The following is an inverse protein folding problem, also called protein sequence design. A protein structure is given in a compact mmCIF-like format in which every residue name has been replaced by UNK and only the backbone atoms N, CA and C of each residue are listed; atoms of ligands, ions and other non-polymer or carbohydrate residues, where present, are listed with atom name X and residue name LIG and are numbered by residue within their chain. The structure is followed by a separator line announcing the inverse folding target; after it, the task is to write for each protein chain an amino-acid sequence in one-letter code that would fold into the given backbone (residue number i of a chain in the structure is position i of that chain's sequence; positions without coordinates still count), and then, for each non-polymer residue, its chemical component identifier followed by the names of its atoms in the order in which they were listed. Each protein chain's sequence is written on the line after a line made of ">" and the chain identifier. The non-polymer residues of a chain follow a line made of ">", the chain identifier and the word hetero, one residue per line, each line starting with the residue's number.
data_IF_361950432506
#
_entry.id   IF_361950432506
#
_cell.length_a   1.000
_cell.length_b   1.000
_cell.length_c   1.000
_cell.angle_alpha   90.00
_cell.angle_beta   90.00
_cell.angle_gamma   90.00
#
_symmetry.space_group_name_H-M   'P 1'
#
loop_
_entity.id
_entity.type
_entity.pdbx_description
1 polymer ?
#
# COMPACT_ATOMS: atom_id res chain seq x y z
N UNK A 1 -5.95 -0.63 -9.85
CA UNK A 1 -6.69 -1.32 -8.96
C UNK A 1 -6.57 -1.01 -7.42
N UNK A 2 -4.98 -0.73 -7.12
CA UNK A 2 -4.74 -0.47 -5.99
C UNK A 2 -5.73 0.72 -5.23
N UNK A 3 -4.68 1.40 -6.35
CA UNK A 3 -5.13 3.45 -5.94
C UNK A 3 -6.76 3.52 -6.20
N UNK A 4 -7.52 2.28 -6.78
CA UNK A 4 -9.07 2.54 -6.87
C UNK A 4 -10.01 1.82 -5.81
N UNK A 5 -8.97 1.31 -5.25
CA UNK A 5 -9.49 0.37 -4.17
C UNK A 5 -9.62 1.45 -2.32
N UNK A 6 -8.15 2.12 -2.29
CA UNK A 6 -7.70 3.05 -1.53
C UNK A 6 -9.08 4.43 -1.78
N UNK A 7 -9.16 5.16 -3.33
CA UNK A 7 -10.28 5.72 -3.12
C UNK A 7 -11.61 5.48 -2.80
N UNK A 8 -11.34 3.83 -2.67
CA UNK A 8 -12.67 3.36 -1.97
C UNK A 8 -13.02 3.45 -0.16
N UNK A 9 -11.64 3.34 0.30
CA UNK A 9 -11.82 2.87 1.64
C UNK A 9 -11.48 4.51 2.22
N UNK A 10 -11.38 5.42 1.64
CA UNK A 10 -11.82 7.28 2.13
C UNK A 10 -13.03 7.34 2.03
N UNK A 11 -13.71 6.63 1.16
CA UNK A 11 -15.06 7.17 1.23
C UNK A 11 -15.87 6.21 3.12
N UNK A 12 -15.08 4.92 3.21
CA UNK A 12 -15.74 4.34 4.22
C UNK A 12 -15.52 5.59 5.21
N UNK A 13 -16.73 5.68 6.14
CA UNK A 13 -16.40 6.21 7.58
C UNK A 13 -15.92 5.69 8.49
N UNK A 14 -15.05 6.15 9.24
CA UNK A 14 -14.11 5.99 10.15
C UNK A 14 -14.69 6.04 11.71
N UNK A 15 -15.30 4.99 12.39
CA UNK A 15 -15.90 5.43 14.03
C UNK A 15 -15.12 4.25 14.86
N UNK A 16 -15.16 5.19 15.91
CA UNK A 16 -14.47 4.64 17.43
C UNK A 16 -15.19 4.66 18.26
N UNK A 17 -15.22 3.65 18.70
CA UNK A 17 -15.38 2.89 20.34
C UNK A 17 -14.53 2.68 21.52
N UNK A 18 -14.66 4.12 22.42
CA UNK A 18 -13.42 3.71 23.64
C UNK A 18 -12.04 4.38 22.67
N UNK A 19 -10.99 3.57 22.93
CA UNK A 19 -9.73 3.56 22.23
C UNK A 19 -10.02 3.40 20.85
N UNK A 20 -10.43 2.02 20.15
CA UNK A 20 -9.89 1.60 19.43
C UNK A 20 -10.89 2.38 18.49
N UNK A 21 -10.20 2.32 17.04
CA UNK A 21 -10.72 2.86 16.04
C UNK A 21 -10.96 1.72 15.08
N UNK A 22 -12.20 1.58 14.38
CA UNK A 22 -12.62 1.18 13.26
C UNK A 22 -12.58 1.51 12.06
N UNK A 23 -11.24 1.54 11.31
CA UNK A 23 -10.69 2.10 10.22
C UNK A 23 -10.28 0.89 9.24
N UNK A 24 -10.66 1.35 7.94
CA UNK A 24 -10.05 0.61 6.78
C UNK A 24 -8.87 1.49 6.22
N UNK A 25 -7.76 1.74 6.52
CA UNK A 25 -6.61 2.46 6.09
C UNK A 25 -6.17 1.90 4.85
N UNK A 26 -5.95 0.66 4.32
CA UNK A 26 -5.52 0.19 3.68
C UNK A 26 -6.45 -1.51 2.51
N UNK A 27 -6.60 -1.21 1.46
CA UNK A 27 -6.59 -2.80 0.89
C UNK A 27 -5.28 -3.27 0.69
N UNK A 28 -4.25 -3.17 1.11
CA UNK A 28 -3.32 -3.93 0.63
C UNK A 28 -3.24 -5.39 0.23
N UNK A 29 -4.30 -6.04 0.41
CA UNK A 29 -4.62 -7.19 -0.24
C UNK A 29 -4.69 -7.28 -1.72
N UNK A 30 -4.48 -6.33 -2.21
CA UNK A 30 -4.75 -6.28 -3.99
C UNK A 30 -3.36 -6.24 -4.27
N UNK A 31 -2.06 -5.22 -3.95
CA UNK A 31 -1.09 -5.61 -4.45
C UNK A 31 0.11 -6.68 -3.79
N UNK A 32 -0.40 -6.68 -2.75
CA UNK A 32 0.35 -7.92 -2.15
C UNK A 32 -0.31 -9.54 -2.77
N UNK A 33 -1.47 -9.48 -3.37
CA UNK A 33 -1.76 -10.66 -4.57
C UNK A 33 -1.10 -10.29 -5.51
N UNK A 34 -1.36 -9.67 -5.96
CA UNK A 34 -0.06 -9.25 -7.36
C UNK A 34 1.53 -9.17 -7.31
N UNK A 35 1.87 -8.84 -6.45
CA UNK A 35 3.10 -9.01 -5.44
C UNK A 35 3.66 -10.55 -5.38
N UNK A 36 2.67 -11.37 -4.89
CA UNK A 36 3.11 -12.61 -4.72
C UNK A 36 2.86 -13.73 -6.17
N UNK A 37 1.84 -13.57 -6.81
CA UNK A 37 1.56 -14.11 -7.75
C UNK A 37 2.88 -13.43 -8.92
N UNK A 38 2.77 -12.12 -8.82
CA UNK A 38 3.85 -11.64 -10.41
C UNK A 38 5.37 -10.82 -9.99
N UNK A 39 6.02 -10.44 -10.31
CA UNK A 39 7.05 -10.03 -9.75
C UNK A 39 6.58 -8.70 -8.78
N UNK A 40 7.36 -8.74 -7.56
CA UNK A 40 6.99 -7.95 -6.66
C UNK A 40 7.64 -6.72 -6.70
N UNK A 41 8.37 -6.40 -7.52
CA UNK A 41 8.81 -5.12 -7.17
C UNK A 41 8.00 -4.30 -8.51
N UNK A 42 7.47 -4.82 -9.62
CA UNK A 42 6.38 -4.02 -10.33
C UNK A 42 5.34 -4.21 -9.74
N UNK A 43 4.61 -5.11 -9.19
CA UNK A 43 3.64 -4.88 -8.65
C UNK A 43 3.81 -3.84 -7.05
N UNK A 44 4.58 -3.68 -6.50
CA UNK A 44 4.99 -2.62 -5.62
C UNK A 44 5.13 -1.34 -6.17
N UNK A 45 5.77 -1.08 -6.89
CA UNK A 45 5.97 0.41 -7.73
C UNK A 45 4.39 0.70 -8.44
N UNK A 46 3.80 -0.53 -9.06
CA UNK A 46 2.58 0.02 -9.38
C UNK A 46 1.32 0.13 -8.67
N UNK A 47 1.32 -0.25 -7.19
CA UNK A 47 0.62 0.01 -6.26
C UNK A 47 0.62 1.23 -5.90
N UNK A 48 2.16 1.92 -5.28
CA UNK A 48 2.57 2.93 -4.78
C UNK A 48 2.09 4.09 -6.36
N UNK A 49 2.25 4.09 -7.19
CA UNK A 49 1.93 4.72 -8.21
C UNK A 49 0.71 5.12 -8.52
N UNK A 50 0.06 3.72 -8.49
CA UNK A 50 -1.75 3.98 -8.64
C UNK A 50 -2.22 4.60 -7.21
N UNK A 51 -1.84 4.51 -6.02
CA UNK A 51 -2.41 5.12 -4.83
C UNK A 51 -2.11 6.81 -5.48
N UNK A 52 -0.79 7.53 -5.59
CA UNK A 52 -0.74 8.55 -5.60
C UNK A 52 -1.40 9.14 -6.44
N UNK A 53 -1.74 8.44 -7.73
CA UNK A 53 -2.40 9.11 -8.61
C UNK A 53 -3.91 9.09 -8.64
N UNK A 54 -4.48 8.15 -8.26
CA UNK A 54 -6.08 8.10 -8.08
C UNK A 54 -6.44 7.82 -7.08
N UNK A 55 -5.44 8.03 -5.55
CA UNK A 55 -6.18 8.57 -4.09
C UNK A 55 -5.45 10.26 -3.98
N UNK A 56 -4.39 10.34 -4.18
CA UNK A 56 -4.07 11.41 -3.67
C UNK A 56 -4.16 13.14 -4.55
N UNK A 57 -3.52 12.60 -6.45
CA UNK A 57 -3.50 13.92 -6.81
C UNK A 57 -5.20 13.58 -7.68
N UNK A 58 -6.05 12.58 -7.96
CA UNK A 58 -7.45 13.05 -8.26
C UNK A 58 -8.57 13.03 -7.72
N UNK A 59 -8.38 12.82 -5.74
CA UNK A 59 -8.68 13.50 -5.19
C UNK A 59 -8.53 14.57 -4.51
N UNK A 60 -7.52 15.43 -5.20
CA UNK A 60 -7.33 16.74 -4.72
C UNK A 60 -6.50 16.71 -3.65
N UNK A 61 -5.68 15.79 -2.52
CA UNK A 61 -5.25 15.47 -1.52
C UNK A 61 -3.41 15.77 -1.75
N UNK A 62 -3.44 15.81 -2.82
CA UNK A 62 -2.13 15.62 -3.29
C UNK A 62 -0.98 16.90 -2.11
N UNK A 63 0.03 15.97 -1.30
CA UNK A 63 0.83 16.66 0.30
C UNK A 63 1.92 16.97 -0.21
N UNK A 64 2.01 16.98 -1.43
CA UNK A 64 3.39 17.71 -2.56
C UNK A 64 4.89 16.44 -1.45
N UNK A 65 5.69 17.23 -1.06
CA UNK A 65 7.23 16.07 -0.85
C UNK A 65 6.56 15.19 0.20
N UNK A 66 5.10 14.72 1.17
CA UNK A 66 4.88 14.18 2.04
C UNK A 66 4.55 12.58 1.68
N UNK A 67 3.88 13.11 0.19
CA UNK A 67 3.21 12.00 -0.67
C UNK A 67 4.85 10.59 -1.02
N UNK A 68 5.91 11.19 -1.03
CA UNK A 68 6.87 10.37 -1.25
C UNK A 68 7.32 9.32 0.33
N UNK A 69 6.81 9.76 1.08
CA UNK A 69 7.27 8.70 2.60
C UNK A 69 5.54 7.49 1.94
N UNK A 70 4.49 7.95 1.97
CA UNK A 70 3.69 6.62 1.41
C UNK A 70 4.08 6.10 0.37
N UNK A 71 4.70 6.40 -0.63
CA UNK A 71 5.21 5.80 -1.84
C UNK A 71 6.07 4.68 -1.47
N UNK A 72 7.09 5.04 -1.15
CA UNK A 72 8.47 4.42 -0.71
C UNK A 72 7.76 3.64 0.79
N UNK A 73 7.11 3.64 1.75
CA UNK A 73 6.91 2.72 2.73
C UNK A 73 5.81 1.60 1.82
N UNK A 74 5.00 2.10 1.26
CA UNK A 74 4.04 1.05 0.53
C UNK A 74 4.65 0.00 -0.55
N UNK A 75 5.87 0.45 -1.15
CA UNK A 75 6.54 0.13 -2.07
C UNK A 75 7.71 -0.86 -1.31
N UNK A 76 8.15 -0.53 -0.17
CA UNK A 76 9.18 -1.59 0.92
C UNK A 76 7.97 -2.82 1.13
N UNK A 77 6.92 -2.36 1.84
CA UNK A 77 5.76 -3.09 2.69
C UNK A 77 5.61 -4.74 1.42
N UNK A 78 5.31 -4.21 0.30
CA UNK A 78 4.49 -4.92 -0.92
C UNK A 78 5.56 -5.70 -1.44
N UNK A 79 7.03 -5.15 -1.75
CA UNK A 79 7.89 -5.86 -2.39
C UNK A 79 8.22 -6.54 -1.38
N UNK A 80 8.91 -6.45 0.00
CA UNK A 80 9.20 -7.25 0.84
C UNK A 80 8.54 -8.76 1.27
N UNK A 81 7.15 -8.37 1.18
CA UNK A 81 6.07 -9.33 0.84
C UNK A 81 6.13 -9.91 0.31
N UNK A 82 6.11 -9.81 -1.49
CA UNK A 82 5.78 -10.64 -2.54
C UNK A 82 7.67 -11.24 -2.32
N UNK A 83 8.35 -11.25 -2.17
CA UNK A 83 9.81 -12.22 -1.66
C UNK A 83 10.04 -12.98 -1.06
N UNK A 84 8.83 -13.13 0.11
CA UNK A 84 8.98 -13.83 0.68
C UNK A 84 8.26 -15.30 0.66
N UNK A 85 7.25 -14.81 -0.02
CA UNK A 85 6.47 -16.53 -0.64
C UNK A 85 7.42 -16.83 -1.57
N UNK A 86 7.91 -17.84 -1.61
CA UNK A 86 8.30 -18.70 -2.69
C UNK A 86 6.76 -19.61 -3.39
N UNK A 87 6.44 -20.15 -2.57
CA UNK A 87 5.49 -20.69 -3.45
C UNK A 87 3.74 -20.49 -2.81
N UNK A 88 2.78 -19.76 -3.71
CA UNK A 88 1.87 -19.24 -3.14
C UNK A 88 0.75 -20.46 -3.16
N UNK A 89 1.14 -21.69 -3.39
CA UNK A 89 -0.06 -22.61 -2.66
C UNK A 89 0.13 -22.75 -1.10
N UNK A 90 1.38 -22.73 -0.24
CA UNK A 90 1.71 -22.63 1.01
C UNK A 90 0.44 -21.38 1.50
N UNK A 91 -0.52 -21.34 2.20
CA UNK A 91 -1.10 -20.49 2.69
C UNK A 91 -0.58 -19.83 4.05
N UNK A 92 0.85 -20.88 5.04
CA UNK A 92 0.79 -20.33 5.91
C UNK A 92 1.85 -19.35 5.58
N UNK A 93 2.87 -19.56 4.81
CA UNK A 93 3.47 -18.38 3.68
C UNK A 93 2.89 -17.13 3.34
N UNK A 94 2.13 -16.74 2.71
CA UNK A 94 1.39 -16.06 2.08
C UNK A 94 0.53 -15.36 3.54
N UNK A 95 -0.10 -15.90 4.40
CA UNK A 95 -0.58 -15.69 5.62
C UNK A 95 0.57 -14.37 6.40
N UNK A 96 1.62 -15.69 6.21
CA UNK A 96 2.89 -14.46 7.28
C UNK A 96 3.47 -13.27 6.21
N UNK A 97 3.40 -13.28 5.25
CA UNK A 97 3.98 -12.03 4.23
C UNK A 97 3.36 -11.17 4.33
N UNK A 98 2.13 -11.45 4.09
CA UNK A 98 0.54 -10.67 3.93
C UNK A 98 0.70 -9.55 5.81
N UNK A 99 0.69 -10.43 6.85
CA UNK A 99 1.18 -9.92 7.71
C UNK A 99 1.98 -8.86 7.99
N UNK A 100 3.10 -9.52 7.61
CA UNK A 100 4.57 -9.12 7.45
C UNK A 100 4.85 -8.00 6.61
N UNK A 101 4.37 -7.71 5.44
CA UNK A 101 4.06 -6.24 4.62
C UNK A 101 3.59 -5.52 4.84
N UNK A 102 2.31 -5.76 5.20
CA UNK A 102 1.72 -4.52 5.94
C UNK A 102 2.05 -3.60 7.00
N UNK A 103 2.29 -4.82 8.13
CA UNK A 103 2.60 -4.34 9.28
C UNK A 103 4.65 -3.73 9.20
N UNK A 104 5.17 -4.10 7.98
CA UNK A 104 6.66 -3.17 7.70
C UNK A 104 5.75 -1.74 7.07
N UNK A 105 4.95 -1.61 6.50
CA UNK A 105 4.62 -0.39 5.76
C UNK A 105 4.12 0.46 7.13
N UNK A 106 2.80 -0.04 7.79
CA UNK A 106 2.29 0.75 9.48
C UNK A 106 3.25 1.02 9.96
N UNK A 107 4.44 -0.04 10.12
CA UNK A 107 5.75 0.13 11.54
C UNK A 107 6.36 1.46 10.84
N UNK A 108 6.84 1.16 9.07
CA UNK A 108 7.38 2.83 8.70
C UNK A 108 6.65 3.64 9.13
N UNK A 109 5.32 3.98 8.62
CA UNK A 109 4.12 5.25 9.26
C UNK A 109 4.62 5.64 10.49
N UNK A 110 4.24 4.83 11.11
CA UNK A 110 4.38 4.76 12.77
C UNK A 110 5.33 5.56 13.38
N UNK A 111 6.53 4.81 12.67
CA UNK A 111 7.86 5.91 12.92
C UNK A 111 8.28 6.98 11.99
N UNK A 112 7.94 7.38 11.48
CA UNK A 112 7.64 8.81 10.77
C UNK A 112 6.88 9.68 11.82
N UNK A 113 5.53 9.39 12.01
CA UNK A 113 5.24 10.05 13.12
C UNK A 113 5.81 10.29 14.70
N UNK A 114 6.32 9.30 14.49
CA UNK A 114 6.77 9.34 16.20
C UNK A 114 8.03 10.64 16.12
N UNK A 115 8.91 10.56 14.76
CA UNK A 115 9.77 11.09 14.39
C UNK A 115 9.09 12.23 14.38
N UNK A 116 8.20 13.01 13.51
CA UNK A 116 7.91 14.59 13.49
C UNK A 116 7.54 15.27 15.10
N UNK A 117 6.23 14.48 15.83
CA UNK A 117 6.34 14.58 16.94
C UNK A 117 7.44 15.06 17.81
N UNK A 118 8.74 14.01 17.74
CA UNK A 118 9.56 14.34 18.63
C UNK A 118 10.55 15.30 18.17
N UNK A 119 10.94 15.65 16.82
CA UNK A 119 11.26 16.53 15.98
C UNK A 119 10.22 18.02 16.50
N UNK A 120 9.38 18.04 16.87
CA UNK A 120 8.54 19.25 16.62
C UNK A 120 8.15 19.91 15.69
N UNK A 121 8.16 18.78 14.39
CA UNK A 121 7.31 19.40 13.04
C UNK A 121 5.65 19.41 12.84
N UNK A 122 5.45 18.70 13.56
CA UNK A 122 4.07 18.56 14.51
C UNK A 122 3.83 18.13 16.00
N UNK A 123 2.12 18.64 16.28
CA UNK A 123 2.04 18.48 17.25
C UNK A 123 1.06 17.27 18.17
N UNK A 124 1.58 16.94 19.27
CA UNK A 124 1.28 15.75 19.64
C UNK A 124 -0.52 15.58 20.14
N UNK A 125 -0.99 14.85 19.43
CA UNK A 125 -2.50 14.84 19.98
C UNK A 125 -2.92 13.81 20.88
N UNK A 126 -2.88 14.19 22.05
CA UNK A 126 -3.95 12.88 22.77
C UNK A 126 -4.35 12.07 22.68
N UNK A 127 -4.85 10.92 22.81
CA UNK A 127 -5.92 10.52 22.72
C UNK A 127 -6.64 9.57 23.93
N UNK A 128 -7.87 10.29 24.41
CA UNK A 128 -8.53 10.27 25.22
C UNK A 128 -8.55 8.74 26.11
N UNK A 129 -8.06 8.17 27.55
CA UNK A 129 -7.92 7.08 27.56
C UNK A 129 -6.40 6.18 27.70
N UNK A 130 -5.54 7.01 27.13
CA UNK A 130 -4.34 6.67 26.78
C UNK A 130 -3.33 7.02 28.02
N UNK A 131 -1.92 6.75 28.00
CA UNK A 131 -1.60 7.68 28.83
C UNK A 131 -0.59 8.29 27.75
N UNK A 132 0.05 10.17 28.24
CA UNK A 132 0.12 11.49 26.75
C UNK A 132 1.77 10.63 27.03
N UNK A 133 1.68 9.93 25.80
CA UNK A 133 2.95 9.49 25.07
C UNK A 133 2.66 9.16 23.96
N UNK A 134 3.68 10.04 23.24
CA UNK A 134 3.54 9.61 21.18
C UNK A 134 4.04 8.43 21.39
N UNK A 135 5.27 7.94 21.96
CA UNK A 135 5.31 6.15 21.89
C UNK A 135 4.37 5.08 22.09
N UNK A 136 2.95 5.44 23.01
CA UNK A 136 2.52 4.77 23.52
C UNK A 136 0.49 4.91 22.25
N UNK A 137 0.55 6.20 22.12
CA UNK A 137 -0.45 6.45 21.61
C UNK A 137 0.26 5.84 20.07
N UNK A 138 1.23 6.09 19.54
CA UNK A 138 1.11 5.32 18.10
C UNK A 138 1.59 4.09 17.98
N UNK A 139 1.54 3.72 18.89
CA UNK A 139 2.39 1.92 19.01
C UNK A 139 0.99 1.36 19.32
N UNK A 140 -0.30 2.11 20.18
CA UNK A 140 -1.34 1.51 19.84
C UNK A 140 -2.24 1.89 18.71
N UNK A 141 -2.08 2.56 18.24
CA UNK A 141 -2.58 2.88 16.45
C UNK A 141 -2.11 1.85 15.95
N UNK A 142 -0.50 1.82 15.94
CA UNK A 142 0.01 0.54 14.97
C UNK A 142 -0.52 -0.51 14.95
N UNK A 143 -1.07 -0.82 16.35
CA UNK A 143 -1.60 -2.45 17.21
C UNK A 143 -3.06 -2.81 16.41
N UNK A 144 -4.09 -1.13 16.34
CA UNK A 144 -5.23 -1.37 15.75
C UNK A 144 -5.28 -1.20 14.28
N UNK A 145 -4.57 -0.62 13.46
CA UNK A 145 -4.17 -0.38 11.97
C UNK A 145 -3.69 -2.13 11.79
N UNK A 146 -2.93 -3.04 12.19
CA UNK A 146 -2.47 -4.08 12.30
C UNK A 146 -3.65 -5.18 12.38
N UNK A 147 -4.48 -4.73 13.27
CA UNK A 147 -5.17 -5.50 13.78
C UNK A 147 -6.90 -5.43 12.13
N UNK A 148 -6.70 -4.41 11.93
CA UNK A 148 -8.26 -4.22 11.33
C UNK A 148 -7.49 -4.31 9.70
N UNK A 149 -6.95 -3.42 9.17
CA UNK A 149 -6.23 -3.49 8.15
C UNK A 149 -5.35 -4.36 7.64
N UNK A 150 -4.42 -4.86 8.45
CA UNK A 150 -3.40 -6.08 8.33
C UNK A 150 -4.29 -7.49 8.32
N UNK A 151 -4.55 -7.75 9.34
CA UNK A 151 -4.92 -8.67 9.13
C UNK A 151 -6.41 -9.25 8.86
N UNK A 152 -7.34 -7.88 9.36
CA UNK A 152 -8.95 -8.61 8.69
C UNK A 152 -9.01 -8.47 7.32
N UNK A 153 -8.63 -6.88 6.95
CA UNK A 153 -8.75 -6.61 5.48
C UNK A 153 -7.38 -6.64 4.28
N UNK A 154 -6.18 -7.33 5.08
CA UNK A 154 -5.03 -7.53 4.19
C UNK A 154 -4.78 -9.24 4.16
N UNK A 155 -4.46 -9.53 5.07
CA UNK A 155 -4.22 -11.34 5.51
C UNK A 155 -5.90 -12.03 4.67
N UNK A 156 -7.05 -11.77 5.23
CA UNK A 156 -7.85 -13.25 5.01
C UNK A 156 -8.01 -12.80 3.50
N UNK A 157 -8.35 -11.28 2.76
CA UNK A 157 -8.62 -11.40 1.62
C UNK A 157 -7.12 -12.18 0.67
N UNK A 158 -6.18 -11.63 0.97
CA UNK A 158 -5.38 -11.97 0.36
C UNK A 158 -5.19 -13.59 0.45
N UNK A 159 -5.24 -15.00 1.76
CA UNK A 159 -5.38 -16.32 2.07
C UNK A 159 -6.61 -16.52 0.73
N UNK A 160 -7.57 -15.66 0.39
CA UNK A 160 -8.60 -16.46 0.10
C UNK A 160 -8.15 -15.61 -1.89
N UNK A 161 -8.09 -14.31 -2.29
CA UNK A 161 -7.48 -14.44 -3.11
C UNK A 161 -6.12 -15.12 -4.19
N UNK A 162 -5.13 -15.24 -3.71
CA UNK A 162 -3.68 -15.97 -4.24
C UNK A 162 -3.88 -17.21 -4.35
N UNK A 163 -4.72 -17.95 -3.84
CA UNK A 163 -5.04 -19.51 -4.19
C UNK A 163 -6.28 -19.64 -5.40
N UNK A 164 -6.88 -18.49 -5.36
CA UNK A 164 -7.85 -18.83 -6.41
C UNK A 164 -7.57 -18.68 -7.98
N UNK A 165 -6.54 -17.03 -8.01
CA UNK A 165 -5.87 -16.59 -8.65
C UNK A 165 -4.98 -17.10 -9.13
N UNK A 166 -3.99 -18.11 -8.23
CA UNK A 166 -2.61 -18.82 -9.09
C UNK A 166 -3.12 -19.85 -10.22
N UNK A 167 -2.18 -19.86 -11.11
CA UNK A 167 -2.20 -20.49 -12.50
C UNK A 167 -3.48 -20.01 -13.53
N UNK A 168 -4.08 -18.70 -12.96
CA UNK A 168 -5.15 -18.29 -14.12
C UNK A 168 -5.13 -17.23 -14.76
N UNK A 169 -4.02 -15.83 -13.71
CA UNK A 169 -4.36 -14.88 -14.28
C UNK A 169 -2.71 -14.43 -14.98
N UNK A 170 -1.81 -15.73 -14.01
CA UNK A 170 -0.44 -15.17 -14.50
C UNK A 170 0.07 -15.31 -16.00
N UNK A 171 -0.63 -16.51 -16.86
CA UNK A 171 -0.92 -16.51 -18.20
C UNK A 171 -1.78 -15.45 -18.83
N UNK A 172 -2.40 -14.90 -18.76
CA UNK A 172 -2.88 -13.77 -19.01
C UNK A 172 -1.85 -12.49 -19.33
N UNK A 173 -1.02 -12.55 -18.57
CA UNK A 173 0.25 -11.80 -19.11
C UNK A 173 1.24 -11.99 -19.56
N UNK A 174 1.12 -13.35 -19.91
CA UNK A 174 2.06 -14.05 -20.73
C UNK A 174 3.27 -14.69 -19.74
N UNK A 175 3.18 -14.42 -18.16
CA UNK A 175 3.83 -14.73 -17.07
C UNK A 175 3.46 -16.69 -16.84
N UNK A 176 4.43 -17.13 -16.87
CA UNK A 176 4.54 -18.47 -15.57
C UNK A 176 3.71 -18.41 -14.28
N UNK A 177 3.63 -19.03 -13.73
CA UNK A 177 2.94 -19.36 -12.55
C UNK A 177 4.08 -19.63 -12.21
N UNK A 178 4.32 -19.13 -10.46
CA UNK A 178 5.29 -18.83 -9.36
C UNK A 178 5.58 -20.42 -8.77
N UNK A 179 6.32 -21.03 -8.88
CA UNK A 179 6.61 -21.93 -8.42
C UNK A 179 7.91 -22.29 -7.19
N UNK A 180 8.28 -23.12 -6.20
CA UNK A 180 9.29 -22.91 -5.51
C UNK A 180 10.87 -23.19 -6.45
N UNK A 181 10.88 -23.45 -7.22
CA UNK A 181 11.85 -23.86 -8.67
C UNK A 181 12.54 -21.92 -9.12
N UNK A 182 11.17 -21.52 -9.73
CA UNK A 182 10.88 -19.83 -10.55
C UNK A 182 10.61 -18.67 -9.46
N UNK A 183 10.79 -19.24 -8.39
CA UNK A 183 10.23 -18.17 -7.09
C UNK A 183 11.40 -17.10 -6.70
N UNK A 184 11.17 -16.00 -6.47
CA UNK A 184 12.26 -15.05 -5.45
C UNK A 184 12.82 -16.08 -4.59
N UNK A 185 14.55 -15.62 -4.49
CA UNK A 185 15.33 -15.78 -3.59
C UNK A 185 15.07 -15.51 -2.62
N UNK A 186 14.37 -15.84 -1.03
CA UNK A 186 14.38 -15.16 -0.12
C UNK A 186 15.45 -15.21 0.94
N UNK A 187 16.43 -15.69 0.33
CA UNK A 187 17.93 -16.02 1.00
C UNK A 187 18.31 -14.22 0.74
N UNK A 188 18.26 -13.94 -0.48
CA UNK A 188 19.00 -12.37 -1.14
C UNK A 188 18.04 -11.48 -0.31
N UNK A 189 16.74 -11.32 0.14
CA UNK A 189 16.43 -10.10 0.91
C UNK A 189 17.08 -9.93 2.13
N UNK A 190 17.38 -10.61 3.05
CA UNK A 190 17.94 -10.25 4.05
C UNK A 190 19.63 -10.08 3.59
N UNK A 191 20.33 -9.77 2.27
CA UNK A 191 21.00 -9.31 2.32
C UNK A 191 21.70 -7.82 2.66
N UNK A 192 22.81 -7.99 3.15
CA UNK A 192 22.98 -6.52 3.47
C UNK A 192 22.95 -5.29 2.60
N UNK A 193 23.08 -5.61 1.30
CA UNK A 193 22.77 -4.64 0.15
C UNK A 193 21.14 -3.73 -0.01
N UNK A 194 20.61 -4.85 0.37
CA UNK A 194 18.77 -4.58 -0.02
C UNK A 194 18.48 -4.21 1.60
N UNK A 195 19.29 -4.61 2.86
CA UNK A 195 18.51 -4.05 3.86
C UNK A 195 19.26 -2.58 3.84
N UNK A 196 20.37 -2.17 3.62
CA UNK A 196 20.73 -0.74 3.28
C UNK A 196 19.95 -0.14 2.43
N UNK A 197 19.81 -0.62 1.19
CA UNK A 197 18.43 -0.07 0.41
C UNK A 197 17.71 0.74 1.16
N UNK A 198 16.91 -0.66 1.78
CA UNK A 198 15.52 0.13 2.12
C UNK A 198 15.52 0.98 3.22
N UNK A 199 17.02 1.15 4.42
CA UNK A 199 17.13 1.45 5.35
C UNK A 199 17.34 2.85 4.73
N UNK A 200 17.83 3.28 3.76
CA UNK A 200 18.63 4.48 2.94
C UNK A 200 17.06 5.14 2.12
N UNK A 201 16.30 4.38 1.56
CA UNK A 201 14.97 4.53 1.08
C UNK A 201 14.20 5.39 2.44
N UNK A 202 14.03 4.92 3.25
CA UNK A 202 13.23 4.98 4.36
C UNK A 202 13.44 6.23 5.29
N UNK A 203 15.11 6.64 5.50
CA UNK A 203 15.40 7.88 5.59
C UNK A 203 15.27 8.85 4.78
N UNK A 204 15.20 8.76 3.37
CA UNK A 204 14.72 9.45 2.56
C UNK A 204 13.02 10.02 2.54
N UNK A 205 12.44 8.58 3.19
CA UNK A 205 10.30 9.23 3.34
C UNK A 205 10.50 10.11 4.29
N UNK A 206 11.25 9.44 5.91
CA UNK A 206 11.28 10.18 6.95
C UNK A 206 11.49 11.69 6.85
N UNK A 207 12.92 12.31 5.44
CA UNK A 207 12.95 13.40 5.57
C UNK A 207 12.34 14.24 4.62
N UNK A 208 11.76 13.93 3.54
CA UNK A 208 10.74 14.20 2.97
C UNK A 208 9.43 14.42 3.87
N UNK A 209 8.74 13.46 4.48
CA UNK A 209 7.59 14.39 5.25
C UNK A 209 7.67 15.06 6.52
N UNK A 210 9.16 15.34 6.73
CA UNK A 210 9.81 16.25 7.90
C UNK A 210 9.58 17.62 6.99
N UNK A 211 10.55 17.54 5.52
CA UNK A 211 10.07 18.79 4.93
C UNK A 211 8.75 19.05 4.71
N UNK A 212 7.94 17.97 4.15
CA UNK A 212 6.80 18.47 3.62
C UNK A 212 5.85 19.58 5.15
N UNK A 213 6.47 18.97 6.48
CA UNK A 213 5.39 19.10 7.07
C UNK A 213 6.14 20.86 7.93
N UNK A 214 7.39 20.92 7.31
CA UNK A 214 8.35 22.22 7.76
C UNK A 214 7.81 23.28 6.27
N UNK A 215 6.47 22.78 5.89
CA UNK A 215 5.48 23.63 4.60
C UNK A 215 7.11 24.35 3.67
N UNK A 216 8.01 23.52 3.02
CA UNK A 216 8.47 23.33 2.01
C UNK A 216 7.57 22.16 1.21
N UNK A 217 6.82 22.85 0.22
CA UNK A 217 5.74 22.39 -0.88
C UNK A 217 6.59 22.55 -2.20
N UNK A 218 7.42 21.55 -3.02
CA UNK A 218 8.11 21.75 -4.18
C UNK A 218 7.10 22.15 -5.20
N UNK A 219 5.44 21.88 -4.92
CA UNK A 219 4.72 22.42 -6.17
C UNK A 219 3.15 22.46 -4.75
N UNK A 220 2.67 23.31 -4.76
CA UNK A 220 1.30 23.92 -4.35
C UNK A 220 0.18 23.60 -5.47
N UNK A 221 -0.04 22.48 -4.69
CA UNK A 221 -1.25 21.93 -5.49
C UNK A 221 -2.64 22.37 -4.68
N UNK A 222 -2.97 22.88 -5.72
CA UNK A 222 -4.84 23.22 -5.41
C UNK A 222 -5.48 22.95 -6.30
N UNK A 223 -6.25 22.07 -5.69
CA UNK A 223 -7.13 21.20 -6.64
C UNK A 223 -8.53 21.73 -6.64
N UNK A 224 -9.01 22.93 -6.58
CA UNK A 224 -10.10 23.28 -6.55
C UNK A 224 -11.39 22.55 -7.05
N UNK A 225 -11.37 21.80 -8.03
CA UNK A 225 -12.28 20.74 -8.55
C UNK A 225 -12.52 19.49 -7.76
N UNK A 226 -11.61 19.52 -6.22
CA UNK A 226 -12.00 18.34 -5.74
C UNK A 226 -12.89 18.91 -4.30
N UNK A 227 -13.23 19.64 -4.66
CA UNK A 227 -14.19 20.45 -3.56
C UNK A 227 -16.11 19.97 -4.29
N UNK A 228 -15.94 20.01 -5.49
CA UNK A 228 -17.21 19.70 -5.72
C UNK A 228 -17.54 18.11 -6.08
N UNK A 229 -17.98 17.77 -5.00
CA UNK A 229 -19.00 16.27 -5.48
C UNK A 229 -18.71 15.92 -6.54
N UNK A 230 -19.73 16.51 -7.95
CA UNK A 230 -19.58 16.59 -9.22
C UNK A 230 -18.28 15.98 -9.86
N UNK A 231 -17.71 16.99 -9.69
CA UNK A 231 -15.97 16.40 -10.10
C UNK A 231 -15.09 15.55 -9.56
N UNK A 232 -15.64 14.85 -8.29
CA UNK A 232 -14.96 13.78 -7.52
C UNK A 232 -15.67 12.45 -8.52
N UNK A 233 -17.14 12.85 -8.61
CA UNK A 233 -17.94 11.45 -9.56
C UNK A 233 -17.35 11.23 -10.32
N UNK A 234 -17.09 12.17 -11.41
CA UNK A 234 -16.68 12.53 -12.54
C UNK A 234 -15.15 11.50 -12.56
N UNK A 235 -14.09 12.03 -11.74
CA UNK A 235 -13.22 11.58 -11.56
C UNK A 235 -12.70 10.11 -10.98
N UNK A 236 -14.19 9.78 -10.43
CA UNK A 236 -14.73 7.82 -10.32
C UNK A 236 -14.68 7.59 -11.68
N UNK A 237 -15.38 8.24 -12.42
CA UNK A 237 -15.97 7.15 -13.03
C UNK A 237 -14.92 7.25 -14.50
N UNK A 238 -13.94 8.22 -14.66
CA UNK A 238 -13.20 8.05 -16.05
C UNK A 238 -12.17 7.10 -14.79
N UNK A 239 -11.85 7.20 -13.75
CA UNK A 239 -10.86 6.03 -13.16
C UNK A 239 -10.95 4.54 -13.71
N UNK A 240 -12.59 4.47 -13.53
CA UNK A 240 -13.04 3.01 -13.63
C UNK A 240 -13.17 2.66 -15.10
N UNK A 241 -13.62 3.57 -15.83
CA UNK A 241 -13.30 3.34 -17.34
C UNK A 241 -12.01 3.17 -17.73
N UNK A 242 -10.95 3.74 -17.22
CA UNK A 242 -9.19 3.42 -17.79
C UNK A 242 -9.16 2.48 -16.99
N UNK A 243 -9.78 1.94 -15.97
CA UNK A 243 -9.18 0.59 -15.44
C UNK A 243 -9.89 -0.51 -16.37
N UNK A 244 -10.96 -0.10 -16.79
CA UNK A 244 -12.42 -0.61 -17.75
C UNK A 244 -11.47 -1.37 -19.18
N UNK A 245 -10.59 -0.18 -19.68
CA UNK A 245 -9.85 0.15 -21.09
C UNK A 245 -9.05 -1.03 -20.80
N UNK A 246 -7.98 -0.68 -19.46
CA UNK A 246 -6.82 -1.64 -19.41
C UNK A 246 -6.97 -3.08 -19.46
N UNK A 247 -7.86 -3.37 -18.61
CA UNK A 247 -8.65 -5.12 -18.84
C UNK A 247 -9.13 -5.45 -19.92
N UNK A 248 -9.55 -4.71 -20.69
CA UNK A 248 -10.12 -4.95 -21.83
C UNK A 248 -8.99 -5.45 -22.96
N UNK A 249 -8.27 -4.35 -22.89
CA UNK A 249 -6.96 -4.53 -23.94
C UNK A 249 -5.86 -5.79 -23.41
N UNK A 250 -5.85 -5.95 -22.24
CA UNK A 250 -4.96 -7.05 -21.63
C UNK A 250 -5.77 -8.65 -21.91
N UNK A 251 -7.06 -8.56 -21.91
CA UNK A 251 -7.78 -9.74 -22.13
C UNK A 251 -7.84 -9.91 -23.30
N UNK A 252 -7.47 -8.88 -24.50
CA UNK A 252 -7.73 -8.85 -25.82
C UNK A 252 -6.27 -9.28 -26.49
N UNK A 253 -5.27 -8.98 -26.30
CA UNK A 253 -4.00 -9.26 -26.42
C UNK A 253 -3.64 -10.97 -25.83
N UNK A 254 -4.09 -10.99 -24.63
CA UNK A 254 -4.07 -12.54 -24.03
C UNK A 254 -4.91 -13.59 -25.29
N UNK A 255 -6.11 -13.50 -25.57
CA UNK A 255 -6.73 -14.15 -26.92
C UNK A 255 -6.06 -14.15 -28.15
N UNK A 256 -5.76 -13.04 -28.57
CA UNK A 256 -4.44 -13.13 -30.13
C UNK A 256 -3.41 -13.86 -29.27
N UNK A 257 -2.54 -13.71 -28.75
CA UNK A 257 -1.21 -15.14 -28.14
C UNK A 257 -2.04 -16.76 -28.10
N UNK A 258 -3.15 -16.70 -27.99
CA UNK A 258 -4.04 -18.08 -27.75
C UNK A 258 -4.18 -18.76 -29.16
N UNK A 259 -4.43 -17.73 -30.63
CA UNK A 259 -4.52 -18.07 -31.67
C UNK A 259 -3.45 -18.35 -32.65
N UNK A 260 -1.94 -17.75 -31.61
CA UNK A 260 -0.62 -18.31 -32.51
C UNK A 260 -0.25 -19.18 -32.23
#
# INVERSE_FOLDING_TARGET
>A
LYGLATLITELIPKFQVGIVEFSVEYFLFIPLTLAILFDPLSAALGAATGELVFSEIMLGQFGGLGELEKFITVTIGVYLAGRLVKNPKNRGAVAAASIFGTGMQLLMGTVVDIVKVQASFSDFEAVPGLPESVFVTEGFAFLNDLLFSGILFCMIPTLFLVPRLYGKIEPLLGMKPRTPENGPESAKLLSPRNIVLCAVFFIVAVGAECLAESGMSLIDWEAAWAESTGALITGIIIAAAAAGIVIFWMRRNASLRKAE
#
